data_IF_188055889422
#
_entry.id   IF_188055889422
#
_cell.length_a   1.000
_cell.length_b   1.000
_cell.length_c   1.000
_cell.angle_alpha   90.00
_cell.angle_beta   90.00
_cell.angle_gamma   90.00
#
_symmetry.space_group_name_H-M   'P 1'
#
loop_
_entity.id
_entity.type
_entity.pdbx_description
1 polymer ?
#
# COMPACT_ATOMS: atom_id res chain seq x y z
N UNK A 1 -32.77 -38.53 -45.38
CA UNK A 1 -32.63 -38.49 -46.95
C UNK A 1 -31.83 -38.10 -47.52
N UNK A 2 -30.91 -38.11 -48.07
CA UNK A 2 -29.60 -37.61 -48.55
C UNK A 2 -29.69 -36.77 -50.29
N UNK A 3 -29.09 -36.28 -50.91
CA UNK A 3 -29.01 -35.39 -51.98
C UNK A 3 -29.31 -34.35 -52.24
N UNK A 4 -28.76 -32.91 -52.88
CA UNK A 4 -28.05 -32.83 -53.54
C UNK A 4 -28.19 -32.26 -54.65
N UNK A 5 -27.88 -30.84 -55.37
CA UNK A 5 -27.63 -30.79 -56.27
C UNK A 5 -27.03 -28.93 -56.34
N UNK A 6 -26.14 -28.35 -56.64
CA UNK A 6 -25.05 -28.45 -57.74
C UNK A 6 -25.88 -27.38 -58.91
N UNK A 7 -25.70 -26.50 -58.99
CA UNK A 7 -25.29 -25.32 -60.30
C UNK A 7 -25.09 -24.35 -59.97
N UNK A 8 -23.50 -23.44 -60.26
CA UNK A 8 -22.69 -23.52 -61.64
C UNK A 8 -23.04 -21.42 -61.48
N UNK A 9 -21.90 -20.99 -62.05
CA UNK A 9 -21.45 -19.77 -62.45
C UNK A 9 -22.48 -18.59 -62.49
N UNK A 10 -21.65 -16.93 -61.89
CA UNK A 10 -20.92 -16.13 -62.88
C UNK A 10 -19.80 -15.33 -62.47
N UNK A 11 -18.68 -15.04 -63.06
CA UNK A 11 -17.82 -14.66 -62.82
C UNK A 11 -17.58 -13.32 -62.74
N UNK A 12 -17.08 -12.72 -62.38
CA UNK A 12 -16.66 -11.09 -62.59
C UNK A 12 -15.42 -11.02 -61.80
N UNK A 13 -14.58 -10.53 -62.51
CA UNK A 13 -13.41 -9.89 -62.25
C UNK A 13 -13.57 -8.70 -62.13
N UNK A 14 -12.55 -8.55 -60.94
CA UNK A 14 -12.01 -6.55 -60.98
C UNK A 14 -10.39 -7.35 -60.86
N UNK A 15 -9.42 -6.70 -61.10
CA UNK A 15 -8.21 -6.81 -60.88
C UNK A 15 -7.85 -4.91 -60.07
N UNK A 16 -7.42 -5.21 -59.04
CA UNK A 16 -6.70 -3.89 -59.01
C UNK A 16 -5.56 -4.52 -57.75
N UNK A 17 -4.45 -4.25 -57.89
CA UNK A 17 -3.10 -4.67 -57.09
C UNK A 17 -2.81 -3.46 -56.33
N UNK A 18 -2.71 -4.26 -54.66
CA UNK A 18 -1.70 -3.52 -53.93
C UNK A 18 -1.02 -4.22 -52.90
N UNK A 19 -0.12 -4.93 -52.73
CA UNK A 19 0.64 -4.93 -51.39
C UNK A 19 0.33 -6.40 -50.12
N UNK A 20 1.17 -7.14 -50.92
CA UNK A 20 2.43 -7.75 -49.95
C UNK A 20 1.09 -8.81 -48.42
N UNK A 21 1.23 -10.21 -48.65
CA UNK A 21 1.54 -11.15 -47.72
C UNK A 21 1.50 -11.18 -46.30
N UNK A 22 -0.08 -12.32 -46.69
CA UNK A 22 0.32 -13.62 -46.11
C UNK A 22 1.44 -13.90 -44.40
N UNK A 23 1.10 -13.96 -43.68
CA UNK A 23 0.52 -15.39 -43.15
C UNK A 23 1.75 -16.04 -42.05
N UNK A 24 1.15 -16.46 -40.88
CA UNK A 24 1.60 -17.28 -40.05
C UNK A 24 3.06 -17.88 -39.19
N UNK A 25 3.35 -17.02 -38.16
CA UNK A 25 2.81 -18.06 -37.19
C UNK A 25 2.63 -17.30 -35.56
N UNK A 26 2.22 -17.97 -35.30
CA UNK A 26 2.08 -17.92 -33.46
C UNK A 26 3.46 -18.12 -32.94
N UNK A 27 4.24 -17.05 -32.04
CA UNK A 27 4.84 -17.48 -31.25
C UNK A 27 4.28 -16.43 -30.03
N UNK A 28 3.62 -17.19 -28.74
CA UNK A 28 2.91 -16.56 -28.04
C UNK A 28 4.71 -15.76 -27.60
N UNK A 29 5.42 -15.05 -27.27
CA UNK A 29 6.05 -14.44 -26.16
C UNK A 29 5.42 -14.11 -25.46
N UNK A 30 5.64 -14.76 -23.83
CA UNK A 30 5.11 -14.30 -22.94
C UNK A 30 5.90 -13.26 -22.26
N UNK A 31 4.68 -11.85 -22.57
CA UNK A 31 5.02 -10.81 -22.01
C UNK A 31 5.20 -11.19 -19.97
N UNK A 32 6.26 -11.39 -19.64
CA UNK A 32 6.48 -11.53 -18.24
C UNK A 32 5.67 -10.30 -17.82
N UNK A 33 4.86 -9.98 -17.13
CA UNK A 33 4.15 -8.77 -16.60
C UNK A 33 5.46 -8.10 -15.26
N UNK A 34 6.06 -6.91 -15.85
CA UNK A 34 6.52 -5.72 -14.93
C UNK A 34 6.14 -5.73 -13.21
N UNK A 35 6.94 -6.83 -13.15
CA UNK A 35 7.02 -6.80 -11.27
C UNK A 35 6.92 -5.53 -10.72
N UNK A 36 6.20 -4.96 -10.21
CA UNK A 36 5.74 -3.27 -9.23
C UNK A 36 7.33 -3.78 -8.52
N UNK A 37 8.34 -2.91 -8.93
CA UNK A 37 9.06 -2.45 -8.01
C UNK A 37 8.60 -1.74 -6.70
N UNK A 38 8.42 -1.88 -5.72
CA UNK A 38 8.27 -1.34 -4.38
C UNK A 38 8.94 -0.14 -4.70
N UNK A 39 8.95 1.15 -5.19
CA UNK A 39 9.35 2.35 -4.39
C UNK A 39 10.17 2.54 -3.33
N UNK A 40 11.37 2.14 -2.72
CA UNK A 40 12.13 2.77 -1.45
C UNK A 40 11.79 3.93 -0.99
N UNK A 41 10.85 4.02 0.70
CA UNK A 41 11.20 4.93 0.87
C UNK A 41 11.62 5.38 1.36
N UNK A 42 12.35 6.49 0.91
CA UNK A 42 13.96 6.92 1.77
C UNK A 42 13.23 8.37 2.52
N UNK A 43 13.23 7.97 3.82
CA UNK A 43 13.05 9.39 4.50
C UNK A 43 14.49 10.09 4.89
N UNK A 44 13.91 11.75 4.82
CA UNK A 44 15.02 12.98 4.69
C UNK A 44 15.21 13.37 6.19
N UNK A 45 13.98 13.73 6.86
CA UNK A 45 13.89 14.71 7.89
C UNK A 45 13.12 13.98 9.00
N UNK A 46 12.78 12.57 8.97
CA UNK A 46 12.26 11.87 9.62
C UNK A 46 12.85 10.63 10.23
N UNK A 47 13.10 10.02 11.36
CA UNK A 47 12.73 8.41 12.09
C UNK A 47 12.07 7.95 12.22
N UNK A 48 12.76 6.49 11.79
CA UNK A 48 11.09 5.08 11.82
C UNK A 48 10.96 5.51 13.40
N UNK A 49 11.67 5.74 14.38
CA UNK A 49 11.52 6.11 15.61
C UNK A 49 10.19 7.10 15.77
N UNK A 50 10.58 8.32 15.09
CA UNK A 50 9.52 9.31 14.53
C UNK A 50 8.15 9.18 14.32
N UNK A 51 8.52 8.18 13.04
CA UNK A 51 7.12 7.53 12.65
C UNK A 51 6.09 6.55 13.72
N UNK A 52 6.96 5.77 14.30
CA UNK A 52 6.47 4.86 15.40
C UNK A 52 5.56 6.06 16.51
N UNK A 53 6.12 6.59 16.81
CA UNK A 53 6.05 7.80 18.30
C UNK A 53 4.63 8.10 17.33
N UNK A 54 4.45 9.29 16.60
CA UNK A 54 3.36 9.53 15.66
C UNK A 54 1.88 8.87 15.45
N UNK A 55 2.36 7.66 15.07
CA UNK A 55 1.73 6.68 14.49
C UNK A 55 1.07 6.44 16.04
N UNK A 56 1.55 6.24 17.50
CA UNK A 56 0.51 5.71 18.93
C UNK A 56 0.17 7.30 19.63
N UNK A 57 0.73 8.83 18.97
CA UNK A 57 -0.08 9.92 19.20
C UNK A 57 -1.26 10.08 18.45
N UNK A 58 -1.30 9.69 16.69
CA UNK A 58 -2.43 10.01 16.00
C UNK A 58 -3.49 8.76 16.98
N UNK A 59 -2.94 7.64 16.52
CA UNK A 59 -4.09 6.79 17.32
C UNK A 59 -4.85 6.95 18.24
N UNK A 60 -3.65 7.38 19.41
CA UNK A 60 -4.48 7.57 20.57
C UNK A 60 -4.95 8.85 21.40
N UNK A 61 -5.05 9.93 20.59
CA UNK A 61 -5.02 11.22 20.94
C UNK A 61 -4.06 11.63 22.14
N UNK A 62 -2.83 10.91 22.12
CA UNK A 62 -1.86 11.27 23.33
C UNK A 62 -0.64 12.17 22.61
N UNK A 63 -0.05 13.24 23.20
CA UNK A 63 0.93 14.30 22.82
C UNK A 63 2.04 13.49 22.55
N UNK A 64 2.50 13.46 21.40
CA UNK A 64 4.00 12.63 20.99
C UNK A 64 4.84 12.93 22.22
N UNK A 65 5.09 13.42 22.90
CA UNK A 65 6.23 14.41 23.73
C UNK A 65 6.31 13.54 25.08
N UNK A 66 4.88 12.60 25.52
CA UNK A 66 4.64 11.54 26.43
C UNK A 66 5.16 10.16 25.96
N UNK A 67 5.34 10.18 24.59
CA UNK A 67 5.46 8.72 23.87
C UNK A 67 6.70 8.17 23.94
N UNK A 68 7.35 7.53 24.34
CA UNK A 68 8.69 7.16 24.29
C UNK A 68 8.73 5.97 23.11
N UNK A 69 10.02 5.79 22.65
CA UNK A 69 10.07 4.61 21.51
C UNK A 69 11.25 3.96 21.96
N UNK A 70 11.56 2.70 21.79
CA UNK A 70 12.87 1.65 21.69
C UNK A 70 12.53 0.70 20.72
N UNK A 71 13.54 0.68 19.47
CA UNK A 71 13.68 0.20 18.64
C UNK A 71 14.04 -1.51 19.44
N UNK A 72 13.69 -2.70 18.85
CA UNK A 72 13.97 -4.48 19.54
C UNK A 72 13.80 -4.87 18.21
N UNK A 73 15.21 -5.47 17.33
CA UNK A 73 14.92 -6.40 16.38
C UNK A 73 13.98 -4.76 15.10
N UNK A 74 13.70 -5.63 14.59
CA UNK A 74 12.13 -5.36 13.15
C UNK A 74 10.87 -4.10 13.91
N UNK A 75 11.10 -4.64 15.16
CA UNK A 75 10.27 -3.74 15.77
C UNK A 75 9.90 -2.49 16.79
N UNK A 76 9.15 -1.40 16.63
CA UNK A 76 9.13 -0.48 17.83
C UNK A 76 8.36 -0.88 18.74
N UNK A 77 8.86 -0.92 20.25
CA UNK A 77 7.86 -0.91 21.44
C UNK A 77 7.77 1.09 21.73
N UNK A 78 6.23 1.27 21.54
CA UNK A 78 5.99 2.89 22.36
C UNK A 78 5.05 2.40 23.75
N UNK A 79 5.50 3.03 24.45
CA UNK A 79 4.79 3.37 25.71
C UNK A 79 4.27 4.72 26.45
N UNK A 80 3.45 4.94 27.06
CA UNK A 80 2.83 6.58 27.68
C UNK A 80 2.63 6.22 28.62
N UNK A 81 2.31 7.05 29.72
CA UNK A 81 1.69 7.34 31.11
C UNK A 81 0.41 8.06 30.55
N UNK A 82 -0.25 7.34 30.56
CA UNK A 82 -1.87 8.70 30.59
C UNK A 82 -1.98 9.82 31.84
N UNK A 83 -2.09 11.10 30.80
CA UNK A 83 -2.16 11.75 32.12
C UNK A 83 -3.21 11.76 33.32
N UNK A 84 -4.19 11.17 32.66
CA UNK A 84 -5.94 11.81 33.89
C UNK A 84 -6.00 10.44 34.53
N UNK A 85 -5.26 9.51 34.56
CA UNK A 85 -5.29 8.51 35.39
C UNK A 85 -3.96 7.73 35.44
N UNK A 86 -2.80 8.14 34.92
CA UNK A 86 -1.59 7.96 35.42
C UNK A 86 -1.20 6.23 35.36
N UNK A 87 -2.61 5.50 34.48
CA UNK A 87 -1.95 4.60 33.86
C UNK A 87 -1.18 4.01 32.67
N UNK A 88 -0.47 3.17 32.56
CA UNK A 88 0.42 2.81 31.76
C UNK A 88 0.13 1.94 30.43
N UNK A 89 0.22 2.69 29.23
CA UNK A 89 0.19 1.33 28.08
C UNK A 89 1.79 1.54 27.53
N UNK A 90 1.22 0.04 26.77
CA UNK A 90 2.46 -0.42 25.86
C UNK A 90 2.24 -1.32 24.59
N UNK A 91 2.89 -0.84 23.73
CA UNK A 91 2.24 -1.70 22.34
C UNK A 91 3.50 -1.96 22.05
N UNK A 92 3.23 -2.58 20.42
CA UNK A 92 4.63 -2.88 19.12
C UNK A 92 4.04 -2.53 18.07
N UNK A 93 5.18 -1.87 17.55
CA UNK A 93 4.75 -1.20 15.93
C UNK A 93 5.57 -1.78 15.07
N UNK A 94 5.18 -2.47 13.58
CA UNK A 94 6.29 -2.76 12.44
C UNK A 94 5.87 -2.01 11.75
N UNK A 95 6.91 -1.59 10.78
CA UNK A 95 6.38 -0.20 9.85
C UNK A 95 7.18 -1.28 8.52
N UNK A 96 6.50 -1.50 7.02
CA UNK A 96 6.88 -1.43 6.24
C UNK A 96 6.62 -1.20 5.09
N UNK A 97 7.81 -0.62 4.61
CA UNK A 97 7.68 0.78 3.69
C UNK A 97 7.04 1.64 4.21
N UNK A 98 6.05 2.24 3.52
CA UNK A 98 4.99 3.70 4.32
C UNK A 98 4.02 2.86 5.12
N UNK A 99 3.97 1.23 5.29
CA UNK A 99 2.50 0.75 5.69
C UNK A 99 3.00 0.82 7.35
N UNK A 100 2.31 0.84 8.28
CA UNK A 100 2.41 0.45 9.73
C UNK A 100 1.30 -0.31 10.36
N UNK A 101 1.63 -1.36 10.71
CA UNK A 101 1.08 -2.20 11.74
C UNK A 101 1.36 -2.16 13.38
N UNK A 102 0.57 -1.95 14.39
CA UNK A 102 0.52 -2.07 15.19
C UNK A 102 -0.46 -3.15 16.09
N UNK A 103 -0.32 -3.53 17.68
CA UNK A 103 -0.74 -3.85 18.56
C UNK A 103 -0.74 -4.08 19.91
N UNK A 104 -1.34 -4.27 21.07
CA UNK A 104 -0.99 -4.32 22.49
C UNK A 104 -0.08 -5.58 22.28
N UNK A 105 0.79 -5.16 23.29
CA UNK A 105 1.82 -5.94 23.60
C UNK A 105 2.00 -7.38 23.45
N UNK A 106 0.41 -7.89 23.88
CA UNK A 106 0.08 -9.62 23.79
C UNK A 106 -1.16 -9.54 23.09
N UNK A 107 -1.49 -8.87 22.19
CA UNK A 107 -2.34 -8.47 21.41
C UNK A 107 -1.83 -8.84 19.62
N UNK A 108 -3.16 -9.51 19.15
CA UNK A 108 -3.11 -9.45 17.45
C UNK A 108 -2.83 -8.22 16.83
N UNK A 109 -1.73 -8.18 15.85
CA UNK A 109 -2.04 -7.08 14.96
C UNK A 109 -3.28 -6.61 14.30
N UNK A 110 -3.43 -5.47 14.39
CA UNK A 110 -4.37 -4.68 13.31
C UNK A 110 -4.43 -5.04 11.85
N UNK A 111 -4.45 -5.93 11.32
CA UNK A 111 -4.20 -6.71 9.97
C UNK A 111 -5.63 -6.79 9.54
N UNK A 112 -6.97 -7.06 9.95
CA UNK A 112 -7.74 -7.93 9.28
C UNK A 112 -8.52 -6.72 8.54
N UNK A 113 -9.51 -6.95 8.17
CA UNK A 113 -10.15 -6.61 7.18
C UNK A 113 -11.07 -5.24 7.36
N UNK A 114 -11.47 -5.27 8.81
CA UNK A 114 -12.36 -3.80 9.77
C UNK A 114 -10.90 -3.37 10.51
N UNK A 115 -9.89 -3.90 10.38
CA UNK A 115 -8.63 -2.56 11.18
C UNK A 115 -8.66 -1.75 10.01
N UNK A 116 -8.17 -0.42 11.15
CA UNK A 116 -7.80 0.77 10.40
C UNK A 116 -6.28 0.16 9.37
N UNK A 117 -5.76 1.14 8.10
CA UNK A 117 -4.99 0.60 7.47
C UNK A 117 -4.10 2.04 8.00
N UNK A 118 -2.94 2.14 8.54
CA UNK A 118 -2.07 3.25 8.70
C UNK A 118 -0.87 3.66 7.85
N UNK A 119 -0.86 4.65 7.08
CA UNK A 119 0.32 4.78 6.54
C UNK A 119 0.86 6.31 7.08
N UNK A 120 2.07 6.35 6.31
CA UNK A 120 2.94 7.88 6.51
C UNK A 120 3.19 8.00 5.15
N UNK A 121 3.24 9.52 4.96
CA UNK A 121 3.74 10.54 4.43
C UNK A 121 4.78 11.55 4.68
N UNK A 122 6.10 11.76 4.47
CA UNK A 122 6.82 12.47 4.38
C UNK A 122 6.90 13.68 3.54
N UNK A 123 6.40 14.81 3.71
CA UNK A 123 6.30 16.15 2.68
C UNK A 123 7.56 17.32 3.26
N UNK A 124 8.49 17.45 2.47
CA UNK A 124 9.43 18.53 3.22
C UNK A 124 9.66 18.42 4.45
N UNK A 125 9.34 18.78 5.51
CA UNK A 125 9.69 18.94 7.27
C UNK A 125 8.55 18.64 8.03
N UNK A 126 7.58 18.10 7.20
CA UNK A 126 6.36 17.46 7.18
C UNK A 126 6.46 15.96 7.68
N UNK A 127 5.78 15.30 8.70
CA UNK A 127 5.15 13.55 8.60
C UNK A 127 3.77 14.02 8.70
N UNK A 128 3.14 13.32 7.54
CA UNK A 128 1.47 13.08 7.66
C UNK A 128 1.30 11.47 8.13
N UNK A 129 0.90 11.02 9.05
CA UNK A 129 0.08 10.01 9.68
C UNK A 129 -1.16 9.72 9.47
N UNK A 130 -1.60 8.96 8.00
CA UNK A 130 -3.06 8.36 7.90
C UNK A 130 -3.46 7.16 8.53
N UNK A 131 -4.80 7.47 8.55
CA UNK A 131 -5.37 6.46 9.18
C UNK A 131 -6.62 6.11 8.14
N UNK A 132 -6.64 5.20 7.43
CA UNK A 132 -7.64 4.98 6.77
C UNK A 132 -8.57 3.65 6.80
N UNK A 133 -9.84 4.29 7.87
CA UNK A 133 -10.88 2.99 8.32
C UNK A 133 -11.78 2.46 6.85
N UNK A 134 -12.21 1.24 6.99
CA UNK A 134 -12.92 0.06 5.79
C UNK A 134 -13.93 1.06 5.48
N UNK A 135 -14.78 2.31 5.94
CA UNK A 135 -15.43 3.00 4.98
C UNK A 135 -14.99 3.86 4.64
N UNK A 136 -13.37 3.60 4.20
CA UNK A 136 -12.84 4.82 3.46
C UNK A 136 -12.54 6.22 4.19
N UNK A 137 -13.15 6.37 5.10
CA UNK A 137 -12.80 7.99 5.87
C UNK A 137 -11.56 8.06 6.06
N UNK A 138 -10.77 8.77 6.54
CA UNK A 138 -9.92 9.60 6.87
C UNK A 138 -9.72 10.31 8.18
N UNK A 139 -8.38 9.67 9.01
CA UNK A 139 -8.24 10.38 9.94
C UNK A 139 -6.50 10.80 9.67
N UNK A 140 -5.82 12.46 9.70
CA UNK A 140 -4.71 12.74 9.21
C UNK A 140 -4.19 13.48 10.39
N UNK A 141 -3.23 13.14 10.86
CA UNK A 141 -1.90 14.09 11.52
C UNK A 141 -0.75 14.40 10.78
N UNK A 142 -0.92 15.71 11.17
CA UNK A 142 0.28 16.03 10.86
C UNK A 142 1.41 16.36 11.49
N UNK A 143 2.41 16.12 11.94
CA UNK A 143 3.81 16.48 12.94
C UNK A 143 5.25 17.28 12.26
N UNK A 144 6.04 17.35 13.02
CA UNK A 144 7.06 18.80 12.49
C UNK A 144 8.24 17.87 13.30
N UNK A 145 9.63 18.07 12.99
CA UNK A 145 10.62 18.03 13.23
C UNK A 145 10.57 17.90 14.36
N UNK A 146 10.61 17.12 15.42
CA UNK A 146 11.00 17.80 17.40
C UNK A 146 9.57 17.42 18.07
N UNK A 147 8.31 17.46 17.33
CA UNK A 147 7.22 17.67 17.97
C UNK A 147 7.13 16.45 19.41
#
# INVERSE_FOLDING_TARGET
>A
MKSLTCCLFLILIFSCNQKEQTKTNLTVETEIPKIKEKEEITLKNFTYEDIARYTMASIMGQSSKIIKVRKKDELYFVSYIRKSDHQKFDYKIKIDGNKILWANIDGRWRDSKYDEKITFVEKDNKLEIIQTFDDNSQDIQEYKIGD
#
